data_IF_348080581456
#
_entry.id   IF_348080581456
#
_cell.length_a   1.000
_cell.length_b   1.000
_cell.length_c   1.000
_cell.angle_alpha   90.00
_cell.angle_beta   90.00
_cell.angle_gamma   90.00
#
_symmetry.space_group_name_H-M   'P 1'
#
loop_
_entity.id
_entity.type
_entity.pdbx_description
1 polymer ?
#
# COMPACT_ATOMS: atom_id res chain seq x y z
N UNK A 1 40.17 21.02 24.98
CA UNK A 1 40.22 19.73 24.57
C UNK A 1 39.06 19.71 23.30
N UNK A 2 39.79 18.87 21.81
CA UNK A 2 39.08 18.43 21.19
C UNK A 2 38.33 17.56 21.51
N UNK A 3 36.78 17.00 21.02
CA UNK A 3 36.21 16.29 21.52
C UNK A 3 35.98 14.71 20.32
N UNK A 4 36.72 13.83 20.59
CA UNK A 4 36.97 13.07 20.25
C UNK A 4 35.85 12.21 19.74
N UNK A 5 35.17 12.52 18.69
CA UNK A 5 34.32 11.66 18.33
C UNK A 5 34.42 9.98 18.11
N UNK A 6 33.56 9.14 18.97
CA UNK A 6 34.06 7.44 19.15
C UNK A 6 33.36 7.08 20.06
N UNK A 7 31.85 6.99 19.73
CA UNK A 7 30.71 6.17 20.40
C UNK A 7 30.88 4.62 20.09
N UNK A 8 31.02 4.18 21.00
CA UNK A 8 31.39 2.67 21.14
C UNK A 8 29.97 1.97 21.14
N UNK A 9 29.35 2.53 22.36
CA UNK A 9 27.94 2.31 22.17
C UNK A 9 26.73 2.95 22.21
N UNK A 10 25.67 2.57 21.96
CA UNK A 10 24.59 3.90 21.66
C UNK A 10 23.28 3.49 22.45
N UNK A 11 22.41 3.86 22.62
CA UNK A 11 20.80 3.72 23.28
C UNK A 11 20.18 3.85 21.61
N UNK A 12 19.57 2.85 21.51
CA UNK A 12 18.68 3.10 19.89
C UNK A 12 17.33 3.85 20.49
N UNK A 13 16.89 4.92 20.33
CA UNK A 13 15.27 5.25 20.75
C UNK A 13 14.27 4.79 19.37
N UNK A 14 14.65 4.70 18.47
CA UNK A 14 13.48 4.48 17.64
C UNK A 14 14.29 4.58 15.91
N UNK A 15 13.48 3.86 15.16
CA UNK A 15 13.78 4.25 13.55
C UNK A 15 12.61 5.47 13.04
N UNK A 16 13.03 6.41 12.98
CA UNK A 16 12.26 7.16 12.65
C UNK A 16 11.09 7.49 11.36
N UNK A 17 12.18 7.34 10.17
CA UNK A 17 11.72 6.81 9.20
C UNK A 17 12.46 6.09 8.04
N UNK A 18 11.81 5.46 7.09
CA UNK A 18 12.11 4.58 5.73
C UNK A 18 12.09 5.28 4.49
N UNK A 19 13.38 5.69 4.03
CA UNK A 19 12.86 6.15 2.73
C UNK A 19 13.66 5.37 1.29
N UNK A 20 12.68 4.96 0.87
CA UNK A 20 12.35 4.15 -0.31
C UNK A 20 13.63 4.87 -2.18
N UNK A 21 14.40 4.94 -2.51
CA UNK A 21 14.86 5.64 -4.00
C UNK A 21 14.55 4.81 -4.85
N UNK A 22 14.94 5.57 -6.26
CA UNK A 22 15.00 4.56 -6.76
C UNK A 22 16.95 4.76 -7.31
N UNK A 23 17.65 3.53 -7.31
CA UNK A 23 18.83 3.45 -7.28
C UNK A 23 19.78 3.87 -8.65
N UNK A 24 18.87 4.13 -9.59
CA UNK A 24 19.37 4.98 -10.85
C UNK A 24 19.65 6.69 -11.03
N UNK A 25 18.90 7.07 -10.46
CA UNK A 25 17.97 8.36 -10.57
C UNK A 25 18.26 9.40 -9.13
N UNK A 26 18.16 8.61 -7.84
CA UNK A 26 18.46 8.97 -6.38
C UNK A 26 16.79 9.62 -6.06
N UNK A 27 16.04 9.66 -7.04
CA UNK A 27 14.56 9.89 -7.10
C UNK A 27 13.46 9.39 -5.92
N UNK A 28 13.08 9.87 -4.89
CA UNK A 28 12.29 9.09 -3.73
C UNK A 28 11.28 8.72 -4.27
N UNK A 29 11.39 7.05 -4.48
CA UNK A 29 9.76 6.74 -4.81
C UNK A 29 8.90 6.42 -3.43
N UNK A 30 8.97 6.56 -1.96
CA UNK A 30 7.79 6.25 -0.65
C UNK A 30 8.99 7.03 0.10
N UNK A 31 7.89 7.41 0.83
CA UNK A 31 8.60 7.74 2.68
C UNK A 31 7.34 6.66 3.44
N UNK A 32 8.24 6.23 4.33
CA UNK A 32 7.44 5.23 5.65
C UNK A 32 7.91 5.90 7.04
N UNK A 33 7.09 6.20 7.63
CA UNK A 33 7.14 6.94 9.11
C UNK A 33 6.51 5.88 10.31
N UNK A 34 6.69 5.89 11.54
CA UNK A 34 5.76 5.63 12.18
C UNK A 34 6.27 4.50 12.28
N UNK A 35 7.58 3.81 11.94
CA UNK A 35 7.51 2.49 12.11
C UNK A 35 7.74 1.20 13.21
N UNK A 36 7.41 0.07 13.14
CA UNK A 36 6.64 -0.43 14.43
C UNK A 36 7.65 -1.66 14.24
N UNK A 37 8.16 -2.65 15.22
CA UNK A 37 9.06 -3.32 15.15
C UNK A 37 10.13 -3.59 14.09
N UNK A 38 10.75 -2.84 13.68
CA UNK A 38 12.01 -2.99 12.87
C UNK A 38 12.91 -4.25 13.38
N UNK A 39 13.03 -4.68 12.30
CA UNK A 39 14.57 -5.34 12.56
C UNK A 39 15.02 -5.79 11.89
N UNK A 40 16.61 -5.57 11.63
CA UNK A 40 17.70 -5.90 10.63
C UNK A 40 18.29 -7.14 11.02
N UNK A 41 17.94 -8.41 9.87
CA UNK A 41 18.09 -9.51 9.73
C UNK A 41 19.67 -9.51 9.00
N UNK A 42 20.85 -10.57 9.72
CA UNK A 42 21.91 -11.33 8.44
C UNK A 42 21.49 -12.81 8.65
N UNK A 43 22.21 -13.28 7.39
CA UNK A 43 22.06 -14.75 7.15
C UNK A 43 22.80 -15.33 6.09
N UNK A 44 23.58 -16.44 6.79
CA UNK A 44 24.71 -17.47 5.62
C UNK A 44 24.55 -19.01 5.46
N UNK A 45 24.59 -18.92 4.49
CA UNK A 45 24.94 -20.59 4.12
C UNK A 45 25.68 -21.40 4.61
N UNK A 46 25.72 -22.18 5.62
CA UNK A 46 27.02 -23.05 6.24
C UNK A 46 27.06 -23.98 5.16
N UNK A 47 28.67 -24.26 4.76
CA UNK A 47 29.06 -25.52 4.27
C UNK A 47 30.08 -26.43 4.81
N UNK A 48 29.52 -27.50 5.52
CA UNK A 48 30.53 -28.10 6.65
C UNK A 48 31.73 -29.01 5.86
N UNK A 49 32.78 -28.99 5.85
CA UNK A 49 34.10 -30.22 5.61
C UNK A 49 34.11 -31.06 6.60
N UNK A 50 33.23 -32.10 6.73
CA UNK A 50 33.62 -32.97 7.45
C UNK A 50 34.70 -34.11 7.29
N UNK A 51 34.74 -34.78 8.47
CA UNK A 51 36.17 -35.90 8.56
C UNK A 51 35.50 -37.37 7.64
N UNK A 52 36.30 -38.20 7.39
CA UNK A 52 35.77 -39.73 6.88
C UNK A 52 35.06 -40.37 7.96
N UNK A 53 34.79 -39.92 9.18
CA UNK A 53 33.33 -40.46 10.23
C UNK A 53 31.97 -39.50 9.98
N UNK A 54 32.18 -38.08 9.38
CA UNK A 54 31.31 -37.13 9.74
C UNK A 54 31.61 -35.97 9.91
N UNK A 55 32.28 -36.32 11.05
CA UNK A 55 32.03 -34.95 11.94
C UNK A 55 32.93 -33.64 11.45
N UNK A 56 32.31 -32.43 11.78
CA UNK A 56 32.43 -31.18 10.72
C UNK A 56 33.84 -30.79 11.28
N UNK A 57 34.90 -30.52 10.19
CA UNK A 57 36.14 -30.19 10.65
C UNK A 57 36.16 -28.60 10.27
N UNK A 58 35.80 -28.22 9.54
CA UNK A 58 35.24 -26.71 9.06
C UNK A 58 34.08 -26.05 8.17
N UNK A 59 33.94 -25.05 8.68
CA UNK A 59 32.61 -24.51 8.12
C UNK A 59 33.06 -23.04 6.91
N UNK A 60 32.63 -23.43 6.01
CA UNK A 60 32.69 -22.37 5.06
C UNK A 60 31.54 -21.23 5.08
N UNK A 61 30.96 -20.18 5.26
CA UNK A 61 29.83 -18.95 5.36
C UNK A 61 29.68 -18.60 3.90
N UNK A 62 29.10 -19.28 2.95
CA UNK A 62 28.59 -18.55 1.88
C UNK A 62 27.13 -17.65 1.65
N UNK A 63 27.41 -16.99 1.22
CA UNK A 63 25.71 -16.38 0.28
C UNK A 63 25.31 -15.75 1.50
N UNK A 64 25.76 -15.04 1.73
CA UNK A 64 25.14 -14.02 2.88
C UNK A 64 24.38 -12.68 2.31
N UNK A 65 23.13 -13.02 3.29
CA UNK A 65 21.47 -12.38 2.74
C UNK A 65 21.28 -11.57 4.01
N UNK A 66 20.63 -10.60 3.81
CA UNK A 66 20.08 -8.96 4.81
C UNK A 66 18.76 -9.44 4.21
N UNK A 67 18.17 -8.68 5.49
CA UNK A 67 16.59 -9.09 5.60
C UNK A 67 16.24 -7.26 6.46
N UNK A 68 15.49 -6.25 5.61
CA UNK A 68 15.24 -5.35 7.11
C UNK A 68 13.18 -6.10 6.43
N UNK A 69 12.39 -5.96 7.87
CA UNK A 69 11.42 -5.94 7.76
C UNK A 69 10.90 -5.11 9.20
N UNK A 70 9.57 -4.85 9.03
CA UNK A 70 8.83 -3.99 10.32
C UNK A 70 7.36 -4.06 9.61
N UNK A 71 6.91 -2.79 10.17
CA UNK A 71 5.54 -2.64 9.74
C UNK A 71 5.30 -1.06 10.10
N UNK A 72 4.38 0.11 9.12
CA UNK A 72 3.95 1.21 9.13
C UNK A 72 2.88 1.17 9.97
N UNK A 73 2.35 2.24 11.04
CA UNK A 73 1.15 2.48 11.68
C UNK A 73 0.43 2.78 10.65
N UNK A 74 0.79 3.28 9.73
CA UNK A 74 -0.26 3.86 8.83
C UNK A 74 -0.79 2.81 7.57
N UNK A 75 -1.74 3.10 7.18
CA UNK A 75 -1.61 2.24 5.61
C UNK A 75 -0.83 3.52 4.20
N UNK A 76 -0.05 3.01 4.08
CA UNK A 76 0.76 3.83 3.03
C UNK A 76 0.38 3.15 1.79
N UNK A 77 -0.24 4.13 0.79
CA UNK A 77 -0.63 3.84 -0.44
C UNK A 77 1.32 3.60 -1.51
N UNK A 78 1.76 4.04 -0.75
CA UNK A 78 3.59 4.17 -1.56
C UNK A 78 3.59 2.66 -1.41
N UNK A 79 3.86 2.55 -0.31
CA UNK A 79 4.16 0.99 -0.04
C UNK A 79 3.05 0.35 -0.55
N UNK A 80 2.35 0.11 -0.53
CA UNK A 80 1.34 -0.98 -1.41
C UNK A 80 1.46 -0.99 -2.79
N UNK A 81 1.63 -0.28 -3.48
CA UNK A 81 2.58 0.17 -4.97
C UNK A 81 3.10 -0.32 -5.21
N UNK A 82 4.60 -0.12 -4.27
CA UNK A 82 5.66 -0.50 -4.35
C UNK A 82 5.73 -2.40 -3.94
N UNK A 83 5.01 -2.88 -2.85
CA UNK A 83 4.79 -3.99 -2.60
C UNK A 83 4.05 -4.72 -3.76
N UNK A 84 3.08 -4.03 -4.38
CA UNK A 84 2.36 -4.48 -5.92
C UNK A 84 3.60 -4.82 -7.05
N UNK A 85 4.16 -4.29 -7.23
CA UNK A 85 5.09 -3.98 -8.40
C UNK A 85 4.65 -2.74 -9.49
N UNK A 86 3.82 -2.26 -8.53
CA UNK A 86 2.61 -1.23 -9.17
C UNK A 86 3.21 0.58 -9.14
N UNK A 87 2.80 0.86 -10.34
CA UNK A 87 2.57 2.97 -9.94
C UNK A 87 0.85 3.22 -9.52
N UNK A 88 1.51 3.88 -8.06
CA UNK A 88 0.15 4.89 -7.82
C UNK A 88 0.01 5.77 -8.45
N UNK A 89 -1.39 5.64 -9.27
CA UNK A 89 -1.84 6.55 -10.52
C UNK A 89 -3.06 7.60 -9.32
N UNK A 90 -2.62 8.68 -9.86
CA UNK A 90 -3.40 9.90 -9.49
C UNK A 90 -4.16 10.60 -10.21
N UNK A 91 -5.79 10.47 -10.22
CA UNK A 91 -6.92 10.89 -10.94
C UNK A 91 -5.82 13.41 -11.19
N UNK A 92 -6.59 12.93 -12.73
CA UNK A 92 -6.42 14.45 -12.76
C UNK A 92 -7.30 14.78 -13.94
N UNK A 93 -7.97 16.28 -13.72
CA UNK A 93 -8.62 16.87 -14.88
C UNK A 93 -9.12 15.85 -16.29
N UNK A 94 -7.50 15.76 -16.71
CA UNK A 94 -7.59 14.97 -18.21
C UNK A 94 -7.58 13.42 -17.97
N UNK A 95 -7.32 12.66 -16.72
CA UNK A 95 -7.40 11.73 -16.99
C UNK A 95 -7.63 10.77 -15.33
N UNK A 96 -9.02 10.95 -15.29
CA UNK A 96 -10.30 10.47 -14.38
C UNK A 96 -9.84 8.42 -14.22
N UNK A 97 -10.31 8.71 -12.81
CA UNK A 97 -10.14 7.35 -12.13
C UNK A 97 -11.82 6.64 -12.41
N UNK A 98 -12.10 5.80 -13.25
CA UNK A 98 -13.47 4.89 -12.66
C UNK A 98 -13.73 4.25 -11.08
N UNK A 99 -14.51 5.07 -10.68
CA UNK A 99 -14.49 4.72 -9.11
C UNK A 99 -15.91 3.86 -9.46
N UNK A 100 -16.51 3.41 -8.28
CA UNK A 100 -17.82 2.58 -7.75
C UNK A 100 -18.66 3.24 -6.71
N UNK A 101 -20.00 3.43 -7.16
CA UNK A 101 -20.48 4.16 -5.98
C UNK A 101 -21.62 3.35 -5.75
N UNK A 102 -22.22 2.78 -4.25
CA UNK A 102 -23.14 1.83 -4.02
C UNK A 102 -23.63 2.80 -2.60
N UNK A 103 -24.88 3.25 -3.40
CA UNK A 103 -25.81 3.84 -2.67
C UNK A 103 -26.98 3.45 -2.56
N UNK A 104 -27.95 3.56 -0.72
CA UNK A 104 -29.13 3.27 -0.79
C UNK A 104 -30.01 4.72 -0.64
N UNK A 105 -30.55 4.71 -1.35
CA UNK A 105 -31.48 6.40 -1.25
C UNK A 105 -32.89 6.44 -1.30
N UNK A 106 -33.66 6.97 -0.52
CA UNK A 106 -35.21 7.08 -0.08
C UNK A 106 -35.60 7.71 -1.55
N UNK A 107 -36.54 7.15 -1.89
CA UNK A 107 -37.39 7.36 -3.05
C UNK A 107 -38.63 8.39 -2.70
N UNK A 108 -38.37 9.27 -3.87
CA UNK A 108 -39.01 10.44 -3.56
C UNK A 108 -40.90 10.29 -3.64
N UNK A 109 -41.30 11.49 -3.05
CA UNK A 109 -43.01 11.19 -3.52
C UNK A 109 -43.73 11.26 -4.91
N UNK A 110 -42.54 11.71 -5.75
CA UNK A 110 -42.63 11.82 -7.58
C UNK A 110 -42.07 10.53 -8.26
N UNK A 111 -41.94 9.56 -6.88
CA UNK A 111 -40.93 8.28 -7.65
C UNK A 111 -39.68 8.48 -7.99
N UNK A 112 -39.39 9.41 -7.73
CA UNK A 112 -37.74 9.39 -8.49
C UNK A 112 -36.58 9.70 -7.17
N UNK A 113 -35.23 9.01 -7.93
CA UNK A 113 -34.45 9.32 -6.99
C UNK A 113 -32.93 10.32 -7.64
N UNK A 114 -32.47 10.52 -6.93
CA UNK A 114 -31.02 11.59 -7.61
C UNK A 114 -29.68 11.16 -7.31
N UNK A 115 -29.16 10.36 -8.01
CA UNK A 115 -27.64 10.26 -7.33
C UNK A 115 -26.96 10.92 -6.98
N UNK A 116 -25.72 10.74 -6.01
CA UNK A 116 -24.42 11.53 -5.54
C UNK A 116 -23.45 12.00 -6.73
N UNK A 117 -23.34 11.16 -7.76
CA UNK A 117 -22.47 11.34 -9.24
C UNK A 117 -23.23 10.92 -10.30
N UNK A 118 -22.45 11.60 -11.39
CA UNK A 118 -22.74 11.49 -12.73
C UNK A 118 -22.64 9.77 -12.99
N UNK A 119 -23.31 8.64 -13.54
CA UNK A 119 -22.82 7.37 -14.02
C UNK A 119 -22.34 7.22 -15.27
N UNK A 120 -21.38 6.33 -15.70
CA UNK A 120 -20.90 6.22 -16.41
C UNK A 120 -20.63 4.47 -17.17
N UNK A 121 -20.98 5.17 -18.54
CA UNK A 121 -21.09 3.41 -19.24
C UNK A 121 -22.01 3.84 -20.29
N UNK A 122 -22.37 2.28 -21.01
CA UNK A 122 -22.88 2.42 -22.52
C UNK A 122 -23.75 3.09 -22.26
N UNK A 123 -24.38 4.55 -22.87
CA UNK A 123 -25.27 5.35 -22.58
C UNK A 123 -26.64 4.36 -22.98
N UNK A 124 -27.42 4.98 -22.00
CA UNK A 124 -29.17 3.89 -21.45
C UNK A 124 -29.02 2.80 -20.59
N UNK A 125 -27.68 2.13 -20.51
CA UNK A 125 -27.08 1.05 -19.49
C UNK A 125 -26.10 1.89 -18.84
N UNK A 126 -25.66 2.50 -18.39
CA UNK A 126 -24.70 2.97 -17.31
C UNK A 126 -25.41 2.10 -15.86
N UNK A 127 -26.39 2.26 -15.56
CA UNK A 127 -27.15 1.29 -14.19
C UNK A 127 -28.04 0.04 -15.21
N UNK A 128 -27.75 -0.81 -14.90
CA UNK A 128 -28.42 -2.43 -15.36
C UNK A 128 -29.62 -2.67 -14.88
N UNK A 129 -29.43 -2.43 -13.36
CA UNK A 129 -30.68 -2.86 -12.56
C UNK A 129 -30.69 -2.09 -11.18
N UNK A 130 -31.61 -1.34 -10.80
CA UNK A 130 -31.90 -1.48 -9.43
C UNK A 130 -33.06 -2.13 -8.29
N UNK A 131 -32.34 -2.21 -7.21
CA UNK A 131 -33.50 -2.91 -6.29
C UNK A 131 -34.10 -2.32 -5.10
N UNK A 132 -35.42 -2.40 -4.94
CA UNK A 132 -35.76 -1.82 -3.78
C UNK A 132 -35.05 -2.46 -2.48
N UNK A 133 -35.14 -1.65 -1.37
CA UNK A 133 -35.17 -2.30 0.11
C UNK A 133 -35.86 -1.99 0.96
N UNK A 134 -36.47 -3.04 1.20
CA UNK A 134 -37.99 -2.77 2.13
C UNK A 134 -37.45 -2.20 3.73
N UNK A 135 -38.65 -1.67 4.68
CA UNK A 135 -38.35 -1.42 5.93
C UNK A 135 -37.99 -2.04 6.53
N UNK A 136 -37.70 -3.50 6.56
CA UNK A 136 -37.14 -4.36 7.49
C UNK A 136 -35.64 -4.71 6.79
N UNK A 137 -35.45 -3.81 5.96
CA UNK A 137 -34.28 -4.17 5.13
C UNK A 137 -34.24 -5.73 4.43
N UNK A 138 -34.92 -6.00 4.29
CA UNK A 138 -35.24 -7.17 2.91
C UNK A 138 -35.03 -6.48 1.74
N UNK A 139 -34.22 -7.95 0.56
CA UNK A 139 -34.56 -7.38 -0.72
C UNK A 139 -36.04 -7.49 -1.36
N UNK A 140 -36.76 -6.34 -1.78
CA UNK A 140 -37.60 -5.92 -2.45
C UNK A 140 -37.79 -6.48 -4.27
N UNK A 141 -38.61 -6.01 -4.89
CA UNK A 141 -38.30 -5.81 -6.06
C UNK A 141 -37.06 -5.40 -6.69
N UNK A 142 -36.93 -5.86 -8.13
CA UNK A 142 -35.73 -5.53 -8.85
C UNK A 142 -36.38 -4.83 -10.51
N UNK A 143 -35.95 -3.75 -10.38
CA UNK A 143 -35.87 -2.53 -11.80
C UNK A 143 -35.27 -3.14 -12.71
N UNK A 144 -35.25 -3.29 -13.97
CA UNK A 144 -34.25 -2.85 -15.15
C UNK A 144 -34.77 -1.55 -16.13
N UNK A 145 -33.73 -1.51 -16.44
CA UNK A 145 -33.52 -0.33 -17.57
C UNK A 145 -33.91 -0.17 -18.72
N UNK A 146 -34.95 0.27 -18.73
CA UNK A 146 -35.83 0.95 -20.05
C UNK A 146 -36.02 2.34 -20.70
N UNK A 147 -36.24 2.63 -21.78
CA UNK A 147 -36.32 3.84 -21.96
C UNK A 147 -37.73 4.33 -21.43
N UNK A 148 -38.77 3.66 -21.20
CA UNK A 148 -39.80 4.09 -20.67
C UNK A 148 -40.01 3.33 -19.21
N UNK A 149 -40.76 4.06 -17.69
CA UNK A 149 -40.64 3.51 -16.87
C UNK A 149 -42.23 2.36 -16.59
N UNK A 150 -42.30 1.43 -16.10
CA UNK A 150 -43.12 0.17 -15.82
C UNK A 150 -43.18 -0.44 -14.99
N UNK A 151 -44.07 -1.89 -14.74
CA UNK A 151 -44.20 -2.77 -14.07
C UNK A 151 -42.33 -3.40 -14.13
N UNK A 152 -41.39 -3.44 -13.61
CA UNK A 152 -40.41 -4.10 -13.38
C UNK A 152 -39.34 -3.22 -14.48
N UNK A 153 -39.78 -1.68 -14.28
CA UNK A 153 -38.58 -1.58 -14.94
C UNK A 153 -38.36 0.33 -15.08
N UNK A 154 -37.10 0.43 -14.81
CA UNK A 154 -37.16 2.44 -14.73
C UNK A 154 -36.44 3.11 -15.65
N UNK A 155 -36.29 4.28 -15.56
CA UNK A 155 -36.10 5.11 -16.64
C UNK A 155 -34.74 5.87 -16.12
N UNK A 156 -32.98 6.14 -16.32
CA UNK A 156 -32.08 6.59 -16.48
C UNK A 156 -31.71 7.97 -16.90
N UNK A 157 -31.96 8.90 -16.30
CA UNK A 157 -31.26 10.29 -17.00
C UNK A 157 -29.48 10.25 -16.49
N UNK A 158 -28.78 10.23 -16.62
CA UNK A 158 -27.70 10.08 -16.72
C UNK A 158 -26.91 11.67 -16.18
N UNK A 159 -27.15 12.44 -17.31
CA UNK A 159 -27.05 13.85 -17.06
C UNK A 159 -27.62 15.12 -15.95
N UNK A 160 -28.91 14.69 -15.59
CA UNK A 160 -29.49 14.81 -14.17
C UNK A 160 -29.06 14.11 -13.23
N UNK A 161 -28.53 12.84 -13.20
CA UNK A 161 -28.85 12.14 -12.23
C UNK A 161 -29.91 11.10 -11.49
N UNK A 162 -30.94 11.05 -12.06
CA UNK A 162 -32.57 10.58 -12.19
C UNK A 162 -32.66 9.75 -12.34
N UNK A 163 -33.24 9.01 -11.35
CA UNK A 163 -33.55 7.79 -11.92
C UNK A 163 -35.69 7.79 -11.61
N UNK A 164 -36.11 7.26 -12.82
CA UNK A 164 -37.28 7.20 -12.30
C UNK A 164 -38.18 6.25 -11.76
N UNK A 165 -38.69 5.76 -10.76
CA UNK A 165 -39.06 4.59 -11.08
C UNK A 165 -40.47 4.19 -11.31
N UNK A 166 -41.84 3.35 -11.59
CA UNK A 166 -42.75 3.11 -12.00
C UNK A 166 -43.78 4.08 -10.90
N UNK A 167 -45.15 4.62 -11.20
CA UNK A 167 -45.40 5.19 -9.86
C UNK A 167 -46.29 4.23 -8.47
N UNK A 168 -46.06 4.86 -7.86
CA UNK A 168 -46.69 4.05 -6.36
C UNK A 168 -45.12 3.20 -5.51
N UNK A 169 -44.12 2.76 -6.51
CA UNK A 169 -42.80 2.41 -6.01
C UNK A 169 -42.36 3.94 -4.85
N UNK A 170 -42.43 2.66 -3.27
CA UNK A 170 -41.99 4.02 -2.19
C UNK A 170 -40.65 3.24 -1.08
N UNK A 171 -40.00 3.97 -0.65
CA UNK A 171 -38.80 2.96 0.23
C UNK A 171 -37.60 3.56 -0.01
N UNK A 172 -36.57 2.66 -0.11
CA UNK A 172 -35.50 2.76 -0.17
C UNK A 172 -34.96 2.12 -1.99
N UNK A 173 -34.20 2.24 -2.25
CA UNK A 173 -33.22 1.46 -3.50
C UNK A 173 -32.02 2.03 -3.49
N UNK A 174 -31.60 0.23 -3.29
CA UNK A 174 -30.19 0.32 -3.65
C UNK A 174 -30.09 0.18 -5.01
N UNK A 175 -28.74 0.50 -5.22
CA UNK A 175 -27.86 0.94 -7.00
C UNK A 175 -26.95 1.11 -7.00
N UNK A 176 -26.08 0.54 -7.61
CA UNK A 176 -24.47 0.45 -7.52
C UNK A 176 -24.45 0.89 -8.98
N UNK A 177 -23.04 2.00 -9.44
CA UNK A 177 -22.93 1.90 -10.63
C UNK A 177 -21.39 2.72 -10.70
N UNK A 178 -20.89 2.98 -11.91
CA UNK A 178 -19.68 3.51 -12.08
C UNK A 178 -19.78 4.57 -11.93
N UNK A 179 -18.44 5.79 -11.67
CA UNK A 179 -18.58 7.01 -12.07
C UNK A 179 -16.98 7.42 -12.26
N UNK A 180 -16.34 8.57 -12.88
CA UNK A 180 -15.06 9.03 -13.25
C UNK A 180 -15.04 10.23 -11.73
N UNK A 181 -13.83 9.76 -11.62
CA UNK A 181 -13.19 11.13 -10.91
C UNK A 181 -11.94 11.56 -10.56
N UNK A 182 -11.91 12.72 -10.90
CA UNK A 182 -10.33 13.42 -11.03
C UNK A 182 -9.93 13.38 -9.30
N UNK A 183 -10.56 13.32 -8.05
CA UNK A 183 -9.96 13.41 -6.88
C UNK A 183 -10.28 11.95 -6.62
N UNK A 184 -8.74 11.01 -6.77
CA UNK A 184 -8.75 9.51 -6.63
C UNK A 184 -7.47 9.15 -6.99
N UNK A 185 -6.68 8.04 -6.30
CA UNK A 185 -5.90 7.06 -6.52
C UNK A 185 -6.58 5.94 -6.65
N UNK A 186 -5.20 5.09 -7.34
CA UNK A 186 -5.57 3.40 -8.09
C UNK A 186 -4.06 3.12 -7.64
N UNK A 187 -4.13 1.70 -7.40
CA UNK A 187 -2.68 1.06 -7.22
C UNK A 187 -3.66 -0.22 -8.11
N UNK A 188 -2.93 -0.90 -8.95
CA UNK A 188 -3.76 -2.17 -9.43
C UNK A 188 -2.34 -3.20 -9.75
N UNK A 189 -2.79 -4.30 -8.56
CA UNK A 189 -1.35 -5.56 -9.02
C UNK A 189 -2.18 -6.55 -9.86
N UNK A 190 -0.96 -6.44 -11.27
CA UNK A 190 -1.51 -7.42 -12.25
C UNK A 190 -0.82 -8.58 -11.66
N UNK A 191 -1.02 -9.46 -12.37
CA UNK A 191 -0.35 -11.31 -12.42
C UNK A 191 1.55 -10.62 -12.29
N UNK A 192 1.88 -9.92 -13.61
CA UNK A 192 3.30 -10.40 -14.07
C UNK A 192 4.20 -9.42 -13.08
N UNK A 193 3.50 -8.06 -12.18
CA UNK A 193 4.49 -7.36 -11.71
C UNK A 193 5.39 -7.91 -10.19
N UNK A 194 5.94 -7.46 -10.25
CA UNK A 194 7.01 -7.57 -9.47
C UNK A 194 8.09 -6.24 -8.60
N UNK A 195 7.64 -6.05 -7.82
CA UNK A 195 8.49 -5.10 -6.82
C UNK A 195 10.10 -4.88 -7.41
N UNK A 196 10.13 -3.38 -7.33
CA UNK A 196 11.34 -3.35 -8.09
C UNK A 196 12.41 -3.14 -7.06
N UNK A 197 13.96 -3.01 -7.37
CA UNK A 197 15.16 -2.88 -6.75
C UNK A 197 15.24 -1.02 -6.48
N UNK A 198 14.68 -1.35 -4.97
CA UNK A 198 15.20 0.30 -4.53
C UNK A 198 16.38 0.25 -3.57
N UNK A 199 17.05 1.56 -3.53
CA UNK A 199 18.23 2.26 -2.57
C UNK A 199 17.34 2.47 -0.99
N UNK A 200 17.48 2.10 -0.08
CA UNK A 200 16.78 2.35 1.28
C UNK A 200 17.57 3.50 2.37
N UNK A 201 17.24 3.77 2.86
CA UNK A 201 17.78 5.09 3.97
C UNK A 201 16.94 4.69 5.23
N UNK A 202 17.38 4.38 5.99
CA UNK A 202 17.11 4.05 7.40
C UNK A 202 17.27 4.52 8.22
N UNK A 203 16.12 5.81 8.56
CA UNK A 203 16.85 6.80 9.62
C UNK A 203 16.67 6.46 11.10
N UNK A 204 17.88 6.35 12.04
CA UNK A 204 17.84 5.71 13.30
C UNK A 204 17.75 7.35 14.07
N UNK A 205 17.73 7.17 15.10
CA UNK A 205 17.68 8.61 16.76
C UNK A 205 17.90 7.48 17.47
N UNK A 206 19.80 7.75 18.18
CA UNK A 206 20.22 7.15 19.21
C UNK A 206 20.80 8.30 20.41
N UNK A 207 21.13 7.72 21.73
CA UNK A 207 21.18 8.60 22.76
C UNK A 207 22.67 8.14 23.03
N UNK A 208 23.44 9.07 24.06
CA UNK A 208 24.85 8.54 24.67
C UNK A 208 23.97 7.86 25.75
N UNK A 209 24.91 6.96 26.15
CA UNK A 209 24.48 5.99 27.45
C UNK A 209 24.66 7.07 28.53
N UNK A 210 25.58 7.77 28.82
CA UNK A 210 26.00 8.45 29.82
C UNK A 210 25.20 9.65 29.89
N UNK A 211 24.66 11.10 28.66
CA UNK A 211 24.22 11.94 28.82
C UNK A 211 22.74 11.96 27.89
N UNK A 212 21.84 11.19 28.01
CA UNK A 212 20.33 10.93 27.71
C UNK A 212 20.20 12.45 27.09
N UNK A 213 20.60 13.69 26.87
CA UNK A 213 20.42 14.99 26.25
C UNK A 213 21.30 15.12 24.89
N UNK A 214 22.51 14.49 24.71
CA UNK A 214 23.22 14.08 23.72
C UNK A 214 22.48 13.13 22.50
N UNK A 215 21.98 13.52 21.39
CA UNK A 215 21.41 13.03 20.33
C UNK A 215 22.30 12.59 19.40
N UNK A 216 22.42 11.65 18.61
CA UNK A 216 23.07 11.16 17.41
C UNK A 216 21.99 10.55 16.39
N UNK A 217 22.16 10.96 15.04
CA UNK A 217 21.81 10.68 14.05
C UNK A 217 22.39 9.40 13.49
N UNK A 218 21.31 8.32 13.25
CA UNK A 218 22.00 7.47 12.53
C UNK A 218 21.29 6.99 11.21
N UNK A 219 22.47 6.67 9.91
CA UNK A 219 21.52 6.57 8.82
C UNK A 219 21.61 4.94 8.72
N UNK A 220 21.21 4.02 8.36
CA UNK A 220 21.46 3.03 7.79
C UNK A 220 21.13 2.54 6.15
N UNK A 221 21.91 2.61 5.54
CA UNK A 221 22.15 2.65 3.79
C UNK A 221 21.42 1.33 3.36
N UNK A 222 20.92 1.23 2.92
CA UNK A 222 20.89 -0.11 2.10
C UNK A 222 21.03 0.14 0.32
N UNK A 223 21.98 -0.30 -0.07
CA UNK A 223 22.34 -0.03 -1.46
C UNK A 223 21.30 -0.27 -2.81
N UNK A 224 20.88 -1.70 -2.25
CA UNK A 224 20.15 -2.58 -3.01
C UNK A 224 18.86 -3.37 -1.97
N UNK A 225 17.46 -3.29 -2.16
CA UNK A 225 16.84 -3.74 -1.30
C UNK A 225 15.64 -4.01 -2.28
N UNK A 226 14.82 -4.89 -1.85
CA UNK A 226 13.76 -5.49 -2.54
C UNK A 226 12.29 -5.86 -2.42
N UNK A 227 11.25 -5.39 -2.06
CA UNK A 227 10.15 -6.18 -1.29
C UNK A 227 10.21 -7.45 -1.81
N UNK A 228 9.81 -8.01 -0.50
CA UNK A 228 9.83 -9.91 -0.87
C UNK A 228 8.14 -9.72 -1.36
N UNK A 229 8.24 -10.29 -2.62
CA UNK A 229 6.59 -10.51 -2.94
C UNK A 229 5.95 -11.79 -2.70
N UNK A 230 7.03 -12.57 -1.69
CA UNK A 230 6.43 -14.01 -2.14
C UNK A 230 5.17 -13.89 -0.69
N UNK A 231 4.88 -13.60 0.44
CA UNK A 231 3.79 -13.22 0.96
C UNK A 231 3.38 -11.86 1.41
N UNK A 232 2.87 -10.72 1.12
CA UNK A 232 2.24 -10.02 0.84
C UNK A 232 1.09 -9.70 1.59
N UNK A 233 1.04 -9.42 2.89
CA UNK A 233 -0.36 -9.24 3.95
C UNK A 233 -0.78 -8.04 4.23
N UNK A 234 -2.12 -7.46 3.96
CA UNK A 234 -2.05 -5.65 4.58
C UNK A 234 -3.79 -6.64 4.92
N UNK A 235 -3.33 -6.09 6.67
CA UNK A 235 -4.33 -5.88 7.43
C UNK A 235 -5.45 -4.96 7.06
N UNK A 236 -6.87 -5.26 7.08
CA UNK A 236 -8.22 -4.65 6.92
C UNK A 236 -8.56 -4.29 7.85
N UNK A 237 -8.16 -4.63 9.45
CA UNK A 237 -8.40 -4.38 10.49
C UNK A 237 -8.39 -2.42 10.74
N UNK A 238 -9.10 -1.97 11.24
CA UNK A 238 -8.98 -0.41 11.76
C UNK A 238 -7.71 -0.45 12.33
N UNK A 239 -7.06 -1.29 13.50
CA UNK A 239 -5.93 -1.29 14.15
C UNK A 239 -4.78 -1.68 13.30
N UNK A 240 -4.88 -2.12 12.61
CA UNK A 240 -3.75 -2.91 11.27
C UNK A 240 -3.16 -2.42 10.79
N UNK A 241 -1.82 -2.85 11.18
CA UNK A 241 -0.76 -2.44 10.53
C UNK A 241 -0.29 -2.65 9.32
N UNK A 242 0.66 -2.38 8.27
CA UNK A 242 1.05 -2.25 7.24
C UNK A 242 2.57 -2.86 7.36
N UNK A 243 2.49 -4.03 7.27
CA UNK A 243 4.02 -5.10 7.46
C UNK A 243 4.92 -4.82 6.12
N UNK A 244 6.16 -4.45 6.38
CA UNK A 244 6.64 -4.75 5.34
C UNK A 244 8.21 -5.95 5.06
N UNK A 245 8.60 -6.28 4.35
CA UNK A 245 9.72 -7.42 3.98
C UNK A 245 10.52 -6.89 3.21
N UNK A 246 11.82 -6.54 3.35
CA UNK A 246 13.18 -5.82 2.44
C UNK A 246 13.93 -7.23 2.43
N UNK A 247 13.86 -7.55 0.81
CA UNK A 247 15.38 -8.72 0.86
C UNK A 247 16.36 -7.90 0.57
N UNK A 248 17.91 -7.26 1.45
CA UNK A 248 18.97 -6.66 0.98
C UNK A 248 19.84 -7.83 0.02
N UNK A 249 19.61 -7.24 -1.45
CA UNK A 249 20.73 -7.68 -2.45
C UNK A 249 22.41 -7.25 -2.45
N UNK A 250 23.20 -8.31 -2.57
CA UNK A 250 24.09 -7.67 -3.12
C UNK A 250 24.46 -7.18 -4.33
N UNK A 251 25.05 -5.82 -4.66
CA UNK A 251 25.03 -5.11 -6.20
C UNK A 251 25.92 -6.44 -6.84
N UNK A 252 25.83 -7.10 -8.15
CA UNK A 252 26.21 -7.91 -8.76
C UNK A 252 27.35 -7.49 -9.45
N UNK A 253 27.35 -6.30 -10.11
CA UNK A 253 28.53 -6.15 -10.76
C UNK A 253 29.46 -4.92 -9.84
N UNK A 254 29.48 -5.27 -8.62
CA UNK A 254 30.23 -4.43 -7.42
C UNK A 254 31.54 -4.88 -6.96
N UNK A 255 32.63 -5.21 -7.10
CA UNK A 255 34.03 -5.86 -6.75
C UNK A 255 34.20 -5.85 -5.12
N UNK A 256 33.71 -4.86 -4.68
CA UNK A 256 33.43 -5.17 -2.97
C UNK A 256 31.84 -4.43 -2.27
N UNK A 257 31.01 -6.03 -2.76
CA UNK A 257 29.36 -5.41 -2.31
C UNK A 257 29.26 -5.24 -1.10
N UNK A 258 28.36 -4.61 -0.69
CA UNK A 258 28.05 -4.56 0.75
C UNK A 258 26.43 -4.53 0.58
N UNK A 259 26.17 -5.27 1.90
CA UNK A 259 24.39 -5.28 2.29
C UNK A 259 23.81 -3.89 2.48
N UNK A 260 24.53 -3.67 3.60
CA UNK A 260 24.27 -2.35 4.61
C UNK A 260 25.28 -1.67 5.26
N UNK A 261 25.17 -0.18 4.72
CA UNK A 261 26.72 0.69 5.98
C UNK A 261 25.58 1.20 7.23
N UNK A 262 25.91 1.20 8.17
CA UNK A 262 25.81 1.66 9.74
C UNK A 262 26.07 3.13 10.06
N UNK A 263 25.85 4.24 9.62
CA UNK A 263 26.43 5.33 9.85
C UNK A 263 25.65 6.08 11.10
N UNK A 264 27.29 6.92 11.88
CA UNK A 264 26.71 7.76 12.52
C UNK A 264 26.94 8.91 12.85
N UNK A 265 26.13 10.08 12.98
CA UNK A 265 27.07 11.41 13.08
C UNK A 265 26.15 11.69 14.41
N UNK A 266 26.97 12.72 15.36
CA UNK A 266 26.63 13.63 15.98
C UNK A 266 25.72 14.98 15.52
N UNK A 267 24.79 14.80 15.70
CA UNK A 267 23.55 16.05 15.23
C UNK A 267 23.80 17.45 15.69
#
# INVERSE_FOLDING_TARGET
MEFNFNPNELILERIRAVEAYNPATDELIGRLTQIEEPVLETSATALDVVDAMGTPIHTFYNAQQGKFSGSSSLFSLDLAASQFGAEKVVATSDKKITMYASETITIGSDATVVLKHVPVGTAGAEIKYVKVINDNNTFGETFEVATAAGAGKFTLNAATKTITLPEGTTGRVFVNYAYESDNAVSITKTTDAIPEVQKLLIHAIFHDPCDANLVYAGIIVCPRAQLDPTAISLSLKSDGKHPFSYALKKPYCADSAKLFDILVSRD
#
